data_IF_847639625476
#
_entry.id   IF_847639625476
#
_cell.length_a   1.000
_cell.length_b   1.000
_cell.length_c   1.000
_cell.angle_alpha   90.00
_cell.angle_beta   90.00
_cell.angle_gamma   90.00
#
_symmetry.space_group_name_H-M   'P 1'
#
loop_
_entity.id
_entity.type
_entity.pdbx_description
1 polymer ?
#
# COMPACT_ATOMS: atom_id res chain seq x y z
N UNK A 1 -13.12 -12.51 -17.81
CA UNK A 1 -12.25 -12.79 -16.99
C UNK A 1 -12.05 -11.80 -15.48
N UNK A 2 -11.43 -12.00 -15.09
CA UNK A 2 -11.34 -10.77 -14.03
C UNK A 2 -11.02 -9.45 -14.40
N UNK A 3 -10.09 -9.34 -15.80
CA UNK A 3 -9.80 -7.95 -15.89
C UNK A 3 -10.19 -7.43 -17.34
N UNK A 4 -11.29 -8.19 -17.80
CA UNK A 4 -12.02 -8.10 -19.01
C UNK A 4 -12.12 -6.95 -19.53
N UNK A 5 -12.96 -5.82 -18.57
CA UNK A 5 -13.53 -5.07 -19.35
C UNK A 5 -12.58 -3.18 -18.72
N UNK A 6 -11.00 -3.59 -18.66
CA UNK A 6 -10.02 -2.58 -18.77
C UNK A 6 -9.04 -2.74 -19.83
N UNK A 7 -8.79 -1.09 -20.34
CA UNK A 7 -7.83 -1.84 -21.21
C UNK A 7 -6.57 -2.17 -20.86
N UNK A 8 -5.90 -2.73 -21.99
CA UNK A 8 -4.38 -2.90 -21.54
C UNK A 8 -3.61 -1.75 -21.31
N UNK A 9 -3.77 -0.42 -21.40
CA UNK A 9 -3.19 0.88 -21.15
C UNK A 9 -3.30 1.06 -19.45
N UNK A 10 -4.61 0.68 -18.95
CA UNK A 10 -5.05 1.49 -17.66
C UNK A 10 -4.16 -0.21 -16.85
N UNK A 11 -4.18 -1.29 -17.42
CA UNK A 11 -3.32 -2.24 -16.45
C UNK A 11 -1.85 -1.93 -16.48
N UNK A 12 -1.36 -1.61 -17.76
CA UNK A 12 0.05 -1.02 -17.54
C UNK A 12 -0.14 0.13 -16.27
N UNK A 13 -0.82 0.87 -16.41
CA UNK A 13 -0.94 2.14 -15.74
C UNK A 13 -0.85 1.63 -14.16
N UNK A 14 -1.61 0.55 -14.02
CA UNK A 14 -1.98 0.20 -12.56
C UNK A 14 -0.45 -0.50 -12.14
N UNK A 15 0.67 -0.26 -13.34
CA UNK A 15 2.03 -0.84 -12.73
C UNK A 15 3.00 -1.91 -12.99
N UNK A 16 1.54 -2.78 -14.17
CA UNK A 16 1.53 -4.53 -14.60
C UNK A 16 2.69 -4.16 -15.96
N UNK A 17 3.61 -5.27 -15.94
CA UNK A 17 4.55 -5.14 -16.83
C UNK A 17 4.02 -5.62 -18.28
N UNK A 18 4.23 -5.51 -19.27
CA UNK A 18 3.53 -5.58 -20.63
C UNK A 18 3.43 -7.21 -20.88
N UNK A 19 5.19 -7.70 -20.50
CA UNK A 19 5.30 -9.29 -20.45
C UNK A 19 4.31 -9.77 -19.59
N UNK A 20 3.69 -9.49 -18.82
CA UNK A 20 2.73 -10.19 -17.74
C UNK A 20 1.18 -9.62 -17.96
N UNK A 21 0.86 -8.74 -18.71
CA UNK A 21 -0.45 -8.94 -19.31
C UNK A 21 -1.10 -9.86 -19.97
N UNK A 22 -0.67 -10.89 -20.48
CA UNK A 22 -1.68 -12.15 -20.61
C UNK A 22 -1.52 -13.05 -19.45
N UNK A 23 -1.12 -12.66 -18.95
CA UNK A 23 -1.31 -13.78 -17.52
C UNK A 23 -2.00 -12.99 -16.87
N UNK A 24 -2.07 -11.55 -16.49
CA UNK A 24 -3.09 -11.01 -15.49
C UNK A 24 -4.81 -11.10 -16.41
N UNK A 25 -4.66 -11.08 -18.16
CA UNK A 25 -6.09 -11.17 -18.65
C UNK A 25 -6.32 -12.48 -18.36
N UNK A 26 -5.70 -13.70 -18.26
CA UNK A 26 -6.50 -14.92 -17.99
C UNK A 26 -6.61 -15.32 -16.68
N UNK A 27 -6.30 -14.16 -16.04
CA UNK A 27 -7.26 -14.14 -14.73
C UNK A 27 -8.20 -14.76 -14.54
N UNK A 28 -9.20 -15.43 -13.48
CA UNK A 28 -10.47 -15.66 -13.37
C UNK A 28 -11.27 -15.58 -12.30
N UNK A 29 -10.12 -15.28 -11.09
CA UNK A 29 -10.56 -15.28 -9.59
C UNK A 29 -9.45 -14.69 -8.90
N UNK A 30 -9.47 -14.32 -7.67
CA UNK A 30 -9.04 -13.57 -6.73
C UNK A 30 -8.07 -14.13 -6.39
N UNK A 31 -7.78 -15.89 -6.45
CA UNK A 31 -6.72 -16.56 -5.77
C UNK A 31 -5.86 -16.58 -7.26
N UNK A 32 -6.31 -16.95 -8.22
CA UNK A 32 -5.07 -16.68 -9.51
C UNK A 32 -4.40 -15.29 -9.27
N UNK A 33 -4.94 -14.31 -8.71
CA UNK A 33 -3.96 -12.92 -8.63
C UNK A 33 -3.00 -13.21 -7.76
N UNK A 34 -3.89 -13.30 -6.48
CA UNK A 34 -2.52 -14.09 -4.94
C UNK A 34 -1.52 -14.99 -6.20
N UNK A 35 -1.66 -16.20 -6.69
CA UNK A 35 -0.41 -16.96 -6.88
C UNK A 35 0.40 -16.61 -7.81
N UNK A 36 -0.06 -15.19 -8.79
CA UNK A 36 0.22 -14.42 -9.64
C UNK A 36 1.50 -13.29 -9.23
N UNK A 37 1.00 -12.97 -7.65
CA UNK A 37 1.80 -12.09 -6.61
C UNK A 37 3.58 -12.46 -6.65
N UNK A 38 3.97 -13.54 -6.60
CA UNK A 38 5.73 -13.42 -6.53
C UNK A 38 6.27 -12.85 -7.91
N UNK A 39 5.09 -12.99 -8.91
CA UNK A 39 6.04 -12.14 -10.31
C UNK A 39 6.19 -10.90 -10.62
N UNK A 40 4.72 -10.50 -10.00
CA UNK A 40 4.16 -9.03 -10.26
C UNK A 40 4.73 -7.87 -9.39
N UNK A 41 5.61 -6.90 -9.62
CA UNK A 41 5.71 -5.45 -9.01
C UNK A 41 4.69 -5.25 -7.58
N UNK A 42 5.00 -5.43 -6.55
CA UNK A 42 4.21 -5.02 -5.58
C UNK A 42 2.51 -4.52 -4.94
N UNK A 43 3.33 -2.83 -6.02
CA UNK A 43 2.59 -2.13 -6.44
C UNK A 43 1.52 -2.56 -7.17
N UNK A 44 1.96 -2.87 -8.57
CA UNK A 44 0.76 -3.86 -9.66
C UNK A 44 -0.10 -4.56 -8.55
N UNK A 45 0.56 -5.81 -8.33
CA UNK A 45 -0.40 -6.36 -7.52
C UNK A 45 -1.58 -5.90 -6.44
N UNK A 46 -0.99 -4.75 -5.48
CA UNK A 46 -1.77 -4.33 -4.85
C UNK A 46 -2.90 -3.44 -5.84
N UNK A 47 -2.66 -3.12 -6.67
CA UNK A 47 -3.86 -1.87 -7.49
C UNK A 47 -4.31 -2.62 -8.19
N UNK A 48 -4.21 -4.29 -9.15
CA UNK A 48 -4.84 -5.13 -9.19
C UNK A 48 -6.15 -6.34 -7.67
N UNK A 49 -5.49 -5.86 -6.89
CA UNK A 49 -6.57 -6.49 -5.12
C UNK A 49 -7.38 -5.52 -5.32
N UNK A 50 -7.30 -4.35 -5.53
CA UNK A 50 -8.23 -3.25 -5.27
C UNK A 50 -9.35 -3.10 -6.27
N UNK A 51 -9.01 -3.46 -7.69
CA UNK A 51 -9.55 -3.46 -8.60
C UNK A 51 -10.78 -4.97 -8.87
N UNK A 52 -10.07 -6.45 -8.49
CA UNK A 52 -10.58 -7.54 -8.33
C UNK A 52 -11.42 -7.32 -7.11
N UNK A 53 -11.38 -6.82 -5.68
CA UNK A 53 -11.91 -6.85 -4.79
C UNK A 53 -12.85 -5.69 -4.40
N UNK A 54 -12.73 -4.78 -4.88
CA UNK A 54 -13.83 -3.43 -4.64
C UNK A 54 -14.33 -3.09 -5.69
N UNK A 55 -14.23 -3.83 -7.00
CA UNK A 55 -14.85 -3.40 -8.53
C UNK A 55 -14.70 -1.96 -8.67
N UNK A 56 -13.45 -1.54 -8.34
CA UNK A 56 -13.26 -0.15 -8.68
C UNK A 56 -12.61 0.44 -9.99
N UNK A 57 -12.42 1.39 -10.45
CA UNK A 57 -11.96 2.40 -11.73
C UNK A 57 -10.70 1.71 -11.10
N UNK A 58 -9.20 1.92 -12.12
CA UNK A 58 -8.25 2.22 -11.77
C UNK A 58 -7.72 3.03 -11.09
N UNK A 59 -8.37 4.46 -11.55
CA UNK A 59 -7.93 5.82 -11.08
C UNK A 59 -8.05 5.12 -9.51
N UNK A 60 -9.49 4.91 -8.65
CA UNK A 60 -9.75 4.73 -7.88
C UNK A 60 -8.68 3.50 -7.02
N UNK A 61 -8.17 2.75 -7.95
CA UNK A 61 -7.40 1.64 -7.01
C UNK A 61 -5.81 2.33 -6.87
N UNK A 62 -5.20 3.04 -8.14
CA UNK A 62 -3.78 3.87 -7.73
C UNK A 62 -4.00 4.32 -6.33
N UNK A 63 -5.32 5.16 -6.10
CA UNK A 63 -5.37 6.02 -5.09
C UNK A 63 -5.34 5.23 -3.89
N UNK A 64 -6.23 4.17 -3.45
CA UNK A 64 -6.05 3.22 -2.63
C UNK A 64 -4.59 2.35 -1.98
N UNK A 65 -4.10 2.02 -3.69
CA UNK A 65 -2.63 1.89 -3.54
C UNK A 65 -1.47 2.84 -3.20
N UNK A 66 -2.19 4.03 -2.87
CA UNK A 66 -1.39 5.05 -2.09
C UNK A 66 -0.27 5.72 -3.94
N UNK A 67 -0.37 5.40 -5.20
CA UNK A 67 0.46 5.69 -6.05
C UNK A 67 -0.37 7.10 -6.47
N UNK A 68 0.74 8.20 -6.53
CA UNK A 68 0.38 9.67 -6.66
C UNK A 68 0.86 9.94 -8.43
N UNK A 69 0.59 10.88 -9.29
CA UNK A 69 0.11 10.65 -10.90
C UNK A 69 2.23 11.37 -11.03
N UNK A 70 2.42 10.54 -11.93
CA UNK A 70 4.00 10.58 -12.38
C UNK A 70 4.37 12.24 -12.61
N UNK A 71 4.65 13.23 -11.37
CA UNK A 71 4.96 14.11 -12.02
C UNK A 71 6.78 14.69 -11.62
N UNK A 72 6.80 15.11 -12.46
CA UNK A 72 8.57 14.81 -12.96
C UNK A 72 8.63 15.55 -11.38
N UNK A 73 9.52 15.08 -10.33
CA UNK A 73 10.24 15.47 -9.37
C UNK A 73 11.70 15.40 -9.48
N UNK A 74 12.68 16.41 -8.81
CA UNK A 74 14.08 16.18 -8.34
C UNK A 74 13.91 15.04 -7.28
N UNK A 75 15.50 14.93 -7.57
CA UNK A 75 15.63 13.17 -6.96
C UNK A 75 15.21 13.23 -5.83
N UNK A 76 16.23 14.04 -4.88
CA UNK A 76 15.87 14.28 -3.77
C UNK A 76 14.11 14.31 -3.22
N UNK A 77 13.38 15.11 -3.96
CA UNK A 77 11.99 15.43 -3.86
C UNK A 77 11.36 13.52 -4.04
N UNK A 78 12.01 12.84 -5.06
CA UNK A 78 11.31 11.83 -5.34
C UNK A 78 11.56 11.03 -4.42
N UNK A 79 12.44 10.96 -3.49
CA UNK A 79 12.55 10.04 -2.26
C UNK A 79 11.75 10.53 -0.96
N UNK A 80 11.31 11.54 -1.57
CA UNK A 80 10.25 12.26 -0.44
C UNK A 80 8.71 11.07 -0.49
N UNK A 81 8.40 10.88 -2.21
CA UNK A 81 7.46 10.61 -3.04
C UNK A 81 7.16 9.05 -2.18
N UNK A 82 6.01 8.78 -1.59
CA UNK A 82 5.45 8.09 -0.94
C UNK A 82 5.54 6.71 -1.40
N UNK A 83 5.67 6.44 -2.65
CA UNK A 83 6.58 4.94 -3.48
C UNK A 83 8.04 4.75 -3.27
N UNK A 84 8.70 5.82 -3.09
CA UNK A 84 10.34 5.55 -2.37
C UNK A 84 10.33 5.59 -0.88
N UNK A 85 9.65 6.12 -0.58
CA UNK A 85 9.29 5.93 1.39
C UNK A 85 9.03 4.51 1.41
N UNK A 86 8.20 3.64 0.97
CA UNK A 86 7.91 2.11 1.32
C UNK A 86 9.09 1.68 0.99
N UNK A 87 10.41 1.94 0.23
CA UNK A 87 11.25 0.95 0.17
C UNK A 87 12.81 1.45 0.54
N UNK A 88 12.96 2.83 0.72
CA UNK A 88 13.91 3.56 1.23
C UNK A 88 13.39 4.29 2.37
N UNK A 89 14.15 4.44 3.54
CA UNK A 89 14.19 5.49 4.58
C UNK A 89 15.69 6.28 4.56
N UNK A 90 15.27 7.73 4.71
CA UNK A 90 16.32 8.83 4.18
C UNK A 90 16.85 8.82 5.70
N UNK A 91 18.12 8.47 5.79
CA UNK A 91 18.55 8.84 7.25
C UNK A 91 19.26 9.67 7.44
N UNK A 92 18.81 10.86 8.19
CA UNK A 92 19.03 12.45 8.00
C UNK A 92 20.55 12.45 9.11
N UNK A 93 21.17 11.37 9.87
CA UNK A 93 22.16 11.28 10.47
C UNK A 93 22.88 10.18 11.20
N UNK A 94 24.19 9.94 10.91
CA UNK A 94 24.59 8.48 11.39
C UNK A 94 24.10 8.16 12.75
N UNK A 95 23.82 9.19 13.54
CA UNK A 95 23.07 8.98 15.21
C UNK A 95 21.78 8.47 14.97
N UNK A 96 21.08 8.71 13.89
CA UNK A 96 19.70 8.07 13.94
C UNK A 96 19.97 7.19 13.17
N UNK A 97 20.74 6.64 12.37
CA UNK A 97 20.84 5.03 11.87
C UNK A 97 20.64 3.68 12.90
N UNK A 98 22.17 4.57 13.97
CA UNK A 98 22.72 3.45 14.95
C UNK A 98 20.96 3.35 16.35
N UNK A 99 20.66 4.39 16.22
CA UNK A 99 19.32 4.26 16.91
C UNK A 99 18.44 3.29 16.30
N UNK A 100 18.16 3.09 14.77
CA UNK A 100 17.05 2.66 14.07
C UNK A 100 17.75 1.72 14.25
N UNK A 101 19.40 1.00 14.53
CA UNK A 101 19.75 -0.72 14.23
C UNK A 101 19.96 -1.14 15.67
N UNK A 102 20.05 -0.04 16.89
CA UNK A 102 19.99 -0.52 18.21
C UNK A 102 18.78 -1.10 18.60
N UNK A 103 17.43 -0.47 17.71
CA UNK A 103 15.68 -0.75 18.33
C UNK A 103 15.98 -2.30 18.11
N UNK A 104 15.15 -2.95 18.93
CA UNK A 104 14.57 -4.86 19.53
C UNK A 104 13.99 -5.01 18.13
N UNK A 105 14.18 -5.95 17.64
CA UNK A 105 13.17 -6.57 16.44
C UNK A 105 12.13 -6.91 16.63
N UNK A 106 11.53 -6.80 17.85
CA UNK A 106 10.13 -6.09 17.77
C UNK A 106 9.45 -5.07 17.51
N UNK A 107 10.50 -3.70 17.52
CA UNK A 107 9.85 -2.70 16.82
C UNK A 107 9.91 -2.57 15.11
N UNK A 108 10.48 -3.27 14.79
CA UNK A 108 10.63 -3.56 13.33
C UNK A 108 9.17 -4.79 13.05
N UNK A 109 8.69 -5.40 13.68
CA UNK A 109 7.60 -5.76 13.66
C UNK A 109 6.27 -4.78 13.48
N UNK A 110 6.42 -4.01 14.07
CA UNK A 110 4.94 -2.95 14.16
C UNK A 110 5.50 -1.47 13.64
N UNK A 111 6.27 -1.48 12.87
CA UNK A 111 6.82 -0.43 11.97
C UNK A 111 5.24 -0.32 10.97
N UNK A 112 4.72 1.23 11.01
CA UNK A 112 3.42 1.53 10.55
C UNK A 112 4.06 2.01 8.64
N UNK A 113 3.13 1.49 7.85
CA UNK A 113 3.83 2.05 6.54
C UNK A 113 3.00 3.55 6.44
N UNK A 114 3.85 4.44 5.71
CA UNK A 114 3.02 5.78 5.78
C UNK A 114 1.56 6.10 5.13
N UNK A 115 0.98 4.83 3.97
CA UNK A 115 -0.25 5.24 3.52
C UNK A 115 -1.13 4.48 4.98
N UNK A 116 -0.51 3.47 5.12
CA UNK A 116 -1.28 2.75 6.47
C UNK A 116 -1.45 3.88 8.02
N UNK A 117 -0.51 4.15 7.91
CA UNK A 117 -0.50 5.90 8.78
C UNK A 117 -1.84 6.73 8.23
N UNK A 118 -1.65 7.05 7.52
CA UNK A 118 -3.27 7.93 6.92
C UNK A 118 -4.25 7.37 7.32
N UNK A 119 -4.47 6.14 7.32
CA UNK A 119 -5.84 4.98 8.01
C UNK A 119 -5.89 4.80 9.33
N UNK A 120 -4.76 4.83 10.13
CA UNK A 120 -4.61 5.08 11.62
C UNK A 120 -5.12 6.74 11.79
N UNK A 121 -4.84 7.66 11.16
CA UNK A 121 -5.02 8.81 12.08
C UNK A 121 -6.83 9.38 11.41
N UNK A 122 -6.87 9.08 9.89
CA UNK A 122 -8.09 9.07 9.44
C UNK A 122 -9.67 9.47 10.89
N UNK A 123 -10.43 10.69 10.58
CA UNK A 123 -11.69 10.56 10.94
C UNK A 123 -12.76 9.96 10.27
N UNK A 124 -13.73 8.87 10.72
CA UNK A 124 -14.55 8.32 9.92
C UNK A 124 -15.85 8.06 10.45
N UNK A 125 -17.14 8.42 9.83
CA UNK A 125 -18.41 8.69 10.47
C UNK A 125 -18.82 7.47 10.57
N UNK A 126 -18.23 6.61 11.55
CA UNK A 126 -18.86 5.60 12.03
C UNK A 126 -18.05 3.94 11.44
N UNK A 127 -18.15 2.63 11.42
CA UNK A 127 -17.61 1.43 11.24
C UNK A 127 -16.68 1.54 9.85
N UNK A 128 -15.63 1.39 9.95
CA UNK A 128 -14.98 1.51 8.70
C UNK A 128 -14.17 0.12 8.41
N UNK A 129 -14.02 -0.37 7.19
CA UNK A 129 -13.38 -1.66 6.99
C UNK A 129 -11.76 -1.27 6.10
N UNK A 130 -11.01 -1.86 6.39
CA UNK A 130 -9.85 -2.04 5.56
C UNK A 130 -9.45 -3.42 5.44
N UNK A 131 -9.08 -2.95 3.91
CA UNK A 131 -8.69 -4.28 2.80
C UNK A 131 -7.37 -4.05 2.91
N UNK A 132 -6.85 -5.36 2.31
CA UNK A 132 -5.32 -5.61 2.28
C UNK A 132 -4.65 -6.58 1.62
N UNK A 133 -4.08 -7.32 0.89
CA UNK A 133 -3.87 -9.19 0.42
C UNK A 133 -2.71 -9.31 1.60
N UNK A 134 -2.73 -10.59 2.01
CA UNK A 134 -2.03 -11.65 3.22
C UNK A 134 -1.02 -10.76 3.46
N UNK A 135 -0.13 -10.80 4.27
CA UNK A 135 0.69 -9.84 5.01
C UNK A 135 1.55 -8.57 5.20
N UNK A 136 -0.05 -7.39 4.58
CA UNK A 136 -0.41 -6.34 4.51
C UNK A 136 -0.40 -5.63 5.41
N UNK A 137 -0.11 -6.12 7.18
CA UNK A 137 0.11 -5.16 8.22
C UNK A 137 -0.87 -5.06 8.72
N UNK A 138 -2.54 -5.07 7.98
CA UNK A 138 -3.66 -4.98 8.56
C UNK A 138 -3.83 -5.03 10.12
N UNK A 139 -2.92 -5.99 10.67
CA UNK A 139 -3.43 -6.38 12.14
C UNK A 139 -2.49 -4.93 12.70
N UNK A 140 -0.94 -4.76 12.24
CA UNK A 140 -0.46 -3.95 12.91
C UNK A 140 -0.95 -2.21 12.50
N UNK A 141 -1.81 -1.77 11.82
CA UNK A 141 -3.15 -0.82 11.36
C UNK A 141 -3.91 -0.96 12.39
N UNK A 142 -4.40 -2.05 12.76
CA UNK A 142 -5.47 -2.04 13.80
C UNK A 142 -5.15 -1.71 15.31
N UNK A 143 -4.17 -1.87 15.48
CA UNK A 143 -3.24 -2.31 16.60
C UNK A 143 -2.93 -0.28 17.05
N UNK A 144 -2.38 0.25 15.83
CA UNK A 144 -1.89 1.75 15.96
C UNK A 144 -3.40 2.36 15.86
N UNK A 145 -4.48 1.95 15.24
CA UNK A 145 -5.61 3.13 15.03
C UNK A 145 -6.21 2.85 16.73
N UNK A 146 -6.26 2.01 17.65
CA UNK A 146 -6.76 1.92 18.10
C UNK A 146 -6.57 2.41 19.42
N UNK A 147 -5.18 2.41 19.20
CA UNK A 147 -3.93 3.19 20.50
C UNK A 147 -4.52 4.91 20.22
N UNK A 148 -4.15 5.03 18.99
CA UNK A 148 -4.90 6.40 18.69
C UNK A 148 -6.22 6.63 18.81
N UNK A 149 -7.06 5.98 18.64
CA UNK A 149 -8.37 6.51 19.46
C UNK A 149 -8.67 6.57 20.53
N UNK A 150 -7.69 5.48 21.46
CA UNK A 150 -7.75 6.09 22.87
C UNK A 150 -7.12 6.89 23.41
N UNK A 151 -5.91 7.36 22.54
CA UNK A 151 -5.16 8.76 23.56
C UNK A 151 -5.47 10.11 22.86
N UNK A 152 -6.29 10.25 21.49
CA UNK A 152 -6.63 11.41 20.91
C UNK A 152 -7.40 11.62 20.16
N UNK A 153 -8.60 10.84 20.27
CA UNK A 153 -10.14 10.74 19.78
C UNK A 153 -11.07 10.52 21.21
N UNK A 154 -11.04 9.30 22.04
CA UNK A 154 -12.05 9.07 23.45
C UNK A 154 -10.69 9.44 24.64
N UNK A 155 -10.31 10.49 24.61
CA UNK A 155 -9.93 11.23 25.95
C UNK A 155 -10.45 11.68 26.89
N UNK A 156 -12.01 12.03 26.88
CA UNK A 156 -12.67 11.93 28.32
C UNK A 156 -12.52 10.75 29.05
N UNK A 157 -12.73 11.13 30.13
CA UNK A 157 -12.34 10.01 31.70
C UNK A 157 -13.71 8.85 31.82
#
# INVERSE_FOLDING_TARGET
>A
ALFETFADADLIRAGVPEMLLPSVRALHSADGLERLRPYLPAEAHETLFYIANLGCAVDEALRHAGVEADTPVDATLALEHPDSRRRFHLVESPEELDQILDEPMAKWRIFLHPSQARLVERHFNGPARVLGGAGTGKTVVAMHRARYLARSVFTAP
#
